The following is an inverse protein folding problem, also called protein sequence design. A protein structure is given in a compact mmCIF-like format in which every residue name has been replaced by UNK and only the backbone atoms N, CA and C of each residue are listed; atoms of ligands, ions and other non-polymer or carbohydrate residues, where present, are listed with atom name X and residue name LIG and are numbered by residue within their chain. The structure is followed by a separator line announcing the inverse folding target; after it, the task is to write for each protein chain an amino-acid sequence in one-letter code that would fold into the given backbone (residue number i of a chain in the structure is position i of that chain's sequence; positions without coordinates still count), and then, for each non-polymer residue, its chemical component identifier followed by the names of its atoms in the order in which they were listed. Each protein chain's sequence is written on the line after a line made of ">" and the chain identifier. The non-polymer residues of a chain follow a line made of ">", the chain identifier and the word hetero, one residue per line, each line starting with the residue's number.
data_IF_826997042260
#
_entry.id   IF_826997042260
#
_cell.length_a   1.000
_cell.length_b   1.000
_cell.length_c   1.000
_cell.angle_alpha   90.00
_cell.angle_beta   90.00
_cell.angle_gamma   90.00
#
_symmetry.space_group_name_H-M   'P 1'
#
loop_
_entity.id
_entity.type
_entity.pdbx_description
1 polymer ?
#
# COMPACT_ATOMS: atom_id res chain seq x y z
N UNK A 1 -43.90 71.84 8.53
CA UNK A 1 -42.77 71.15 7.59
C UNK A 1 -41.56 70.39 8.19
N UNK A 2 -42.20 70.79 9.80
CA UNK A 2 -40.62 69.81 10.46
C UNK A 2 -40.58 68.40 10.91
N UNK A 3 -41.78 67.87 10.57
CA UNK A 3 -42.37 66.43 11.14
C UNK A 3 -41.91 65.49 9.93
N UNK A 4 -42.33 66.15 8.71
CA UNK A 4 -41.94 64.90 7.70
C UNK A 4 -40.14 64.90 7.32
N UNK A 5 -39.86 65.40 7.67
CA UNK A 5 -38.19 65.33 7.58
C UNK A 5 -37.73 64.41 8.49
N UNK A 6 -38.27 64.33 9.72
CA UNK A 6 -37.35 63.52 10.65
C UNK A 6 -38.17 62.12 10.27
N UNK A 7 -39.04 61.74 9.90
CA UNK A 7 -39.87 60.34 9.72
C UNK A 7 -38.98 59.60 8.19
N UNK A 8 -38.86 60.82 7.47
CA UNK A 8 -38.10 59.88 6.06
C UNK A 8 -36.40 59.56 6.57
N UNK A 9 -36.30 60.79 7.47
CA UNK A 9 -34.65 60.47 7.99
C UNK A 9 -34.55 59.28 8.66
N UNK A 10 -35.33 59.08 9.66
CA UNK A 10 -35.60 57.87 10.34
C UNK A 10 -35.90 56.24 9.46
N UNK A 11 -36.36 56.55 8.72
CA UNK A 11 -36.91 55.80 7.42
C UNK A 11 -35.35 55.10 6.67
N UNK A 12 -34.78 56.06 6.48
CA UNK A 12 -33.70 55.67 5.25
C UNK A 12 -32.47 55.48 6.67
N UNK A 13 -32.13 55.88 7.93
CA UNK A 13 -31.51 55.15 8.87
C UNK A 13 -31.77 53.41 9.04
N UNK A 14 -32.97 53.33 8.68
CA UNK A 14 -33.05 51.82 9.39
C UNK A 14 -32.91 51.03 8.08
N UNK A 15 -33.40 51.42 7.03
CA UNK A 15 -32.98 50.76 5.57
C UNK A 15 -31.01 50.73 5.26
N UNK A 16 -30.55 51.57 5.69
CA UNK A 16 -29.00 51.83 6.14
C UNK A 16 -28.43 50.70 6.35
N UNK A 17 -28.79 50.63 8.19
CA UNK A 17 -28.24 49.30 9.06
C UNK A 17 -28.94 48.30 8.40
N UNK A 18 -30.23 48.04 8.05
CA UNK A 18 -30.13 46.69 7.00
C UNK A 18 -29.31 45.85 6.13
N UNK A 19 -28.74 46.96 5.27
CA UNK A 19 -28.14 46.46 4.49
C UNK A 19 -26.47 46.15 4.56
N UNK A 20 -26.00 47.20 5.77
CA UNK A 20 -24.60 46.10 6.16
C UNK A 20 -24.84 44.69 6.66
N UNK A 21 -25.72 44.54 7.45
CA UNK A 21 -25.66 43.23 7.82
C UNK A 21 -25.76 41.39 6.83
N UNK A 22 -25.76 42.20 5.64
CA UNK A 22 -25.40 41.03 4.13
C UNK A 22 -24.54 40.99 3.74
N UNK A 23 -23.67 42.25 3.78
CA UNK A 23 -22.43 41.96 3.14
C UNK A 23 -21.47 40.67 4.00
N UNK A 24 -22.06 39.40 3.53
CA UNK A 24 -20.97 38.50 4.42
C UNK A 24 -19.71 38.72 3.24
N UNK A 25 -18.74 39.13 4.36
CA UNK A 25 -17.24 38.51 3.85
C UNK A 25 -17.30 37.28 3.57
N UNK A 26 -17.14 37.07 2.44
CA UNK A 26 -17.09 35.64 1.69
C UNK A 26 -15.21 35.27 1.94
N UNK A 27 -15.21 35.09 2.85
CA UNK A 27 -13.40 34.72 3.39
C UNK A 27 -13.46 33.43 2.38
N UNK A 28 -12.57 34.08 1.20
CA UNK A 28 -11.97 32.47 0.40
C UNK A 28 -10.98 31.61 1.09
N UNK A 29 -11.43 30.66 1.62
CA UNK A 29 -10.08 30.22 2.03
C UNK A 29 -9.14 29.54 0.85
N UNK A 30 -8.44 29.93 0.50
CA UNK A 30 -7.60 30.06 -1.26
C UNK A 30 -6.44 29.00 0.04
N UNK A 31 -6.82 27.60 -0.29
CA UNK A 31 -5.63 26.48 -0.20
C UNK A 31 -5.26 27.09 -0.85
N UNK A 32 -3.79 27.99 -0.54
CA UNK A 32 -2.70 27.54 -1.69
C UNK A 32 -2.06 26.19 -1.94
N UNK A 33 -2.53 25.56 -2.92
CA UNK A 33 -1.75 24.10 -3.07
C UNK A 33 -0.74 24.90 -3.26
N UNK A 34 0.86 24.69 -2.88
CA UNK A 34 1.83 24.84 -3.96
C UNK A 34 1.96 23.61 -4.16
N UNK A 35 1.43 23.38 -5.82
CA UNK A 35 2.15 22.27 -6.48
C UNK A 35 3.74 22.37 -6.33
N UNK A 36 4.66 22.16 -6.16
CA UNK A 36 5.81 22.30 -5.95
C UNK A 36 6.43 20.75 -7.20
N UNK A 37 5.83 21.51 -8.17
CA UNK A 37 6.01 20.46 -9.19
C UNK A 37 7.36 20.62 -9.55
N UNK A 38 8.08 19.67 -9.30
CA UNK A 38 9.10 19.16 -9.48
C UNK A 38 10.43 19.49 -9.02
N UNK A 39 10.98 18.41 -8.31
CA UNK A 39 12.70 18.27 -7.97
C UNK A 39 12.98 19.30 -6.82
N UNK A 40 12.48 19.85 -6.07
CA UNK A 40 12.98 20.25 -4.93
C UNK A 40 14.19 20.12 -4.49
N UNK A 41 15.16 20.54 -3.94
CA UNK A 41 16.80 20.68 -3.97
C UNK A 41 16.75 19.79 -2.39
N UNK A 42 15.12 19.90 -1.43
CA UNK A 42 15.23 18.68 -0.55
C UNK A 42 14.65 17.48 -0.66
N UNK A 43 13.81 17.21 -2.09
CA UNK A 43 13.58 15.90 -2.64
C UNK A 43 15.26 15.02 -3.10
N UNK A 44 15.60 16.05 -3.67
CA UNK A 44 16.98 15.15 -4.20
C UNK A 44 17.87 14.90 -3.29
N UNK A 45 18.24 15.09 -1.90
CA UNK A 45 18.59 14.74 -0.93
C UNK A 45 17.93 13.63 -0.29
N UNK A 46 16.98 13.90 -0.15
CA UNK A 46 15.97 12.41 0.12
C UNK A 46 16.03 11.61 -0.59
N UNK A 47 15.91 11.68 -1.85
CA UNK A 47 16.23 10.47 -3.02
C UNK A 47 17.88 9.94 -3.13
N UNK A 48 18.70 10.91 -2.72
CA UNK A 48 20.23 10.08 -2.13
C UNK A 48 20.62 9.81 -1.18
N UNK A 49 19.57 9.92 -0.07
CA UNK A 49 19.35 9.48 1.46
C UNK A 49 19.18 8.35 1.33
N UNK A 50 17.27 8.07 0.80
CA UNK A 50 16.68 6.94 0.18
C UNK A 50 17.63 5.93 -0.58
N UNK A 51 18.56 6.44 -1.46
CA UNK A 51 19.46 5.27 -2.58
C UNK A 51 20.83 4.42 -1.68
N UNK A 52 21.22 5.31 -0.58
CA UNK A 52 22.06 4.62 0.10
C UNK A 52 21.74 3.77 1.15
N UNK A 53 20.30 4.11 1.67
CA UNK A 53 19.80 3.14 2.35
C UNK A 53 19.04 1.88 1.56
N UNK A 54 18.92 2.04 0.17
CA UNK A 54 18.50 1.10 -0.37
C UNK A 54 20.01 0.12 -0.99
N UNK A 55 21.07 0.63 -1.06
CA UNK A 55 22.09 -0.20 -1.35
C UNK A 55 22.65 -0.90 -0.16
N UNK A 56 22.83 -0.41 0.71
CA UNK A 56 22.90 -0.68 2.03
C UNK A 56 22.02 -2.05 2.48
N UNK A 57 21.13 -1.94 2.09
CA UNK A 57 19.82 -3.15 2.82
C UNK A 57 20.08 -4.23 1.56
N UNK A 58 20.69 -4.29 0.10
CA UNK A 58 20.62 -4.97 -1.00
C UNK A 58 21.03 -6.48 -0.55
N UNK A 59 22.00 -6.27 0.28
CA UNK A 59 22.28 -7.98 0.55
C UNK A 59 21.61 -8.48 0.96
N UNK A 60 20.54 -7.74 2.48
CA UNK A 60 19.39 -8.62 2.89
C UNK A 60 18.13 -9.06 1.70
N UNK A 61 17.91 -7.72 1.22
CA UNK A 61 16.90 -8.42 -0.18
C UNK A 61 17.21 -9.81 -1.14
N UNK A 62 18.52 -9.33 -1.31
CA UNK A 62 18.70 -10.59 -2.11
C UNK A 62 18.36 -11.95 -1.44
N UNK A 63 19.38 -11.81 -0.40
CA UNK A 63 19.46 -13.10 1.12
C UNK A 63 17.77 -13.88 0.86
N UNK A 64 16.54 -12.86 1.33
CA UNK A 64 15.44 -13.03 1.46
C UNK A 64 15.21 -13.69 0.24
N UNK A 65 14.92 -13.10 -1.29
CA UNK A 65 14.67 -13.33 -2.61
C UNK A 65 15.29 -14.86 -2.83
N UNK A 66 16.59 -14.85 -2.64
CA UNK A 66 17.25 -16.19 -2.61
C UNK A 66 16.17 -17.70 -1.70
N UNK A 67 16.49 -16.79 -0.61
CA UNK A 67 15.70 -17.74 0.57
C UNK A 67 14.16 -18.41 -0.38
N UNK A 68 13.27 -17.18 -0.91
CA UNK A 68 12.03 -17.55 -1.47
C UNK A 68 12.40 -18.68 -2.21
N UNK A 69 13.01 -18.38 -3.27
CA UNK A 69 13.69 -19.04 -4.71
C UNK A 69 13.55 -20.44 -3.73
N UNK A 70 14.54 -20.76 -3.02
CA UNK A 70 14.82 -22.16 -2.44
C UNK A 70 13.34 -22.90 -2.18
N UNK A 71 12.49 -22.12 -1.17
CA UNK A 71 11.44 -22.46 -0.57
C UNK A 71 10.26 -23.24 -1.15
N UNK A 72 10.07 -21.75 -2.29
CA UNK A 72 9.77 -22.44 -3.40
C UNK A 72 9.92 -23.30 -4.13
N UNK A 73 11.35 -23.96 -4.60
CA UNK A 73 12.06 -25.04 -5.15
C UNK A 73 11.47 -26.12 -4.51
N UNK A 74 11.87 -26.12 -3.26
CA UNK A 74 11.51 -27.63 -2.54
C UNK A 74 10.11 -27.76 -2.02
N UNK A 75 9.01 -26.67 -2.43
CA UNK A 75 7.84 -27.37 -2.84
C UNK A 75 7.36 -27.82 -4.09
N UNK A 76 8.38 -27.24 -5.24
CA UNK A 76 7.69 -27.64 -6.60
C UNK A 76 8.56 -29.18 -6.60
N UNK A 77 9.77 -29.54 -6.02
CA UNK A 77 10.36 -30.55 -6.26
C UNK A 77 9.37 -31.66 -5.31
N UNK A 78 9.08 -31.31 -4.44
CA UNK A 78 8.08 -32.42 -3.39
C UNK A 78 6.67 -32.25 -4.28
N UNK A 79 6.19 -31.43 -5.10
CA UNK A 79 4.93 -32.15 -6.44
C UNK A 79 5.50 -32.61 -7.16
N UNK A 80 6.22 -32.35 -7.63
CA UNK A 80 6.96 -33.88 -8.86
C UNK A 80 7.57 -35.19 -7.91
N UNK A 81 7.96 -34.98 -6.89
CA UNK A 81 8.15 -36.22 -6.54
C UNK A 81 6.90 -37.17 -6.56
N UNK A 82 5.74 -36.68 -5.44
CA UNK A 82 4.64 -37.14 -5.55
C UNK A 82 3.74 -37.52 -6.79
N UNK A 83 3.93 -36.50 -7.36
CA UNK A 83 3.36 -36.91 -8.80
C UNK A 83 4.10 -38.46 -9.45
N UNK A 84 5.87 -38.47 -9.42
CA UNK A 84 6.29 -39.76 -9.86
C UNK A 84 5.88 -40.64 -9.10
N UNK A 85 5.93 -40.68 -7.46
CA UNK A 85 5.13 -41.44 -6.36
C UNK A 85 3.80 -41.89 -6.84
N UNK A 86 2.87 -41.31 -7.08
CA UNK A 86 1.95 -42.11 -8.01
C UNK A 86 1.75 -42.45 -9.02
N UNK A 87 2.44 -41.96 -9.93
CA UNK A 87 2.57 -42.88 -11.01
C UNK A 87 3.67 -44.14 -11.05
N UNK A 88 4.23 -44.78 -9.85
CA UNK A 88 4.80 -45.87 -9.80
C UNK A 88 4.55 -46.74 -9.92
N UNK A 89 4.93 -47.85 -11.15
CA UNK A 89 4.09 -49.30 -11.08
C UNK A 89 4.56 -49.87 -9.56
N UNK A 90 4.73 -49.39 -8.93
CA UNK A 90 5.28 -50.34 -7.15
C UNK A 90 4.12 -50.26 -6.68
N UNK A 91 3.69 -51.12 -6.42
CA UNK A 91 2.18 -51.54 -5.89
C UNK A 91 2.21 -50.68 -4.32
N UNK A 92 3.40 -50.79 -3.55
CA UNK A 92 3.35 -50.70 -2.36
C UNK A 92 4.37 -49.55 -1.85
N UNK A 93 4.11 -48.61 -3.31
CA UNK A 93 4.48 -47.05 -3.01
C UNK A 93 3.39 -45.84 -2.84
N UNK A 94 4.08 -45.92 -1.35
CA UNK A 94 3.10 -44.37 -0.01
C UNK A 94 3.42 -43.38 -0.39
N UNK A 95 2.62 -42.25 -0.35
CA UNK A 95 3.19 -40.91 -0.14
C UNK A 95 2.98 -40.56 0.79
N UNK A 96 3.91 -40.18 2.18
CA UNK A 96 3.78 -39.47 3.24
C UNK A 96 3.65 -37.85 3.22
N UNK A 97 2.46 -37.49 3.49
CA UNK A 97 1.80 -36.07 3.36
C UNK A 97 2.60 -35.47 4.78
N UNK A 98 3.64 -35.91 6.06
CA UNK A 98 4.22 -35.31 6.81
C UNK A 98 5.76 -35.38 6.61
N UNK A 99 6.00 -35.99 5.77
CA UNK A 99 7.83 -35.96 5.43
C UNK A 99 7.48 -35.59 3.73
N UNK A 100 6.73 -35.95 3.00
CA UNK A 100 6.67 -34.94 1.78
C UNK A 100 7.65 -36.54 1.12
N UNK A 101 7.74 -37.80 1.08
CA UNK A 101 8.47 -38.69 0.74
C UNK A 101 7.31 -39.55 0.02
N UNK A 102 7.95 -40.44 -0.69
CA UNK A 102 7.40 -41.84 -1.63
C UNK A 102 8.15 -42.43 -0.40
N UNK A 103 7.39 -43.43 0.21
CA UNK A 103 8.12 -44.75 0.66
C UNK A 103 7.47 -46.04 1.03
N UNK A 104 7.81 -47.44 0.99
CA UNK A 104 7.16 -48.40 0.72
C UNK A 104 6.58 -48.76 2.00
N UNK A 105 5.48 -49.17 1.99
CA UNK A 105 4.55 -49.27 2.57
C UNK A 105 4.69 -50.17 4.00
N UNK A 106 5.80 -51.53 3.30
CA UNK A 106 5.87 -52.75 3.99
C UNK A 106 7.40 -52.34 4.77
N UNK A 107 8.43 -51.67 4.20
CA UNK A 107 9.67 -51.82 4.67
C UNK A 107 9.49 -50.25 5.59
N UNK A 108 8.68 -48.95 4.97
CA UNK A 108 9.02 -47.32 5.42
C UNK A 108 10.06 -47.17 4.92
N UNK A 109 10.59 -48.02 4.08
CA UNK A 109 12.24 -46.99 3.40
C UNK A 109 11.60 -46.12 2.27
N UNK A 110 12.87 -45.16 1.94
CA UNK A 110 12.43 -44.16 0.90
C UNK A 110 12.46 -44.67 -0.51
N UNK A 111 11.54 -44.82 -1.14
CA UNK A 111 11.55 -45.25 -2.55
C UNK A 111 12.02 -44.33 -3.35
N UNK A 112 13.06 -44.28 -3.93
CA UNK A 112 14.02 -43.30 -5.14
C UNK A 112 12.33 -43.49 -6.73
N UNK A 113 11.91 -42.30 -6.67
CA UNK A 113 11.01 -42.48 -7.79
C UNK A 113 12.07 -42.51 -8.84
#
# INVERSE_FOLDING_TARGET
>A
MKVTFNKRLCLTAMLTLGAIVYTASASAQTSKLIIESGDSAQSKQDAAMDKEQWNDTRSLRQKVNTRAEKEWDKTDVAFDTRDKCDKSANLNAYWEPNTLRCLDRTTGRPLTP
#
